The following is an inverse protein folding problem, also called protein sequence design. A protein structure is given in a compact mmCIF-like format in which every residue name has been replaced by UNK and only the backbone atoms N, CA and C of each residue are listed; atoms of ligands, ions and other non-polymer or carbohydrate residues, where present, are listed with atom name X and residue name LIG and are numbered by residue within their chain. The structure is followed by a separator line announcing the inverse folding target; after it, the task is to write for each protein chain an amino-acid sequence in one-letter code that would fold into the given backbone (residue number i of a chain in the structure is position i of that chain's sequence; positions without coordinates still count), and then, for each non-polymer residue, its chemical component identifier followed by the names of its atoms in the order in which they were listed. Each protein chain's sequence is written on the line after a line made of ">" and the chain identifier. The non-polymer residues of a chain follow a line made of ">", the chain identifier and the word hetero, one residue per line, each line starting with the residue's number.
data_IF_176038406268
#
_entry.id   IF_176038406268
#
_cell.length_a   1.000
_cell.length_b   1.000
_cell.length_c   1.000
_cell.angle_alpha   90.00
_cell.angle_beta   90.00
_cell.angle_gamma   90.00
#
_symmetry.space_group_name_H-M   'P 1'
#
loop_
_entity.id
_entity.type
_entity.pdbx_description
1 polymer ?
#
# COMPACT_ATOMS: atom_id res chain seq x y z
N UNK A 1 24.71 20.28 30.81
CA UNK A 1 23.44 19.80 30.24
C UNK A 1 23.53 20.47 29.21
N UNK A 2 23.76 21.82 29.11
CA UNK A 2 23.60 22.75 27.73
C UNK A 2 24.80 21.94 26.49
N UNK A 3 25.23 21.45 26.26
CA UNK A 3 26.75 21.09 25.23
C UNK A 3 26.23 19.02 25.34
N UNK A 4 25.13 19.04 25.51
CA UNK A 4 24.40 17.33 24.93
C UNK A 4 23.74 17.32 24.70
N UNK A 5 22.59 18.52 24.60
CA UNK A 5 21.08 19.02 23.81
C UNK A 5 22.09 19.75 22.42
N UNK A 6 22.77 20.52 22.41
CA UNK A 6 23.31 20.92 20.83
C UNK A 6 23.91 19.52 20.25
N UNK A 7 24.65 18.50 20.46
CA UNK A 7 24.91 17.44 19.81
C UNK A 7 23.90 16.70 19.73
N UNK A 8 22.64 17.03 20.31
CA UNK A 8 21.53 16.15 19.79
C UNK A 8 20.92 16.71 18.66
N UNK A 9 20.56 17.83 18.38
CA UNK A 9 19.91 18.67 17.62
C UNK A 9 20.83 18.59 16.19
N UNK A 10 21.80 19.07 16.28
CA UNK A 10 22.78 18.61 14.98
C UNK A 10 22.32 17.04 14.52
N UNK A 11 22.79 16.40 15.25
CA UNK A 11 22.60 15.18 14.50
C UNK A 11 21.19 14.47 14.09
N UNK A 12 20.05 15.53 14.60
CA UNK A 12 18.93 15.42 14.25
C UNK A 12 18.60 16.21 12.57
N UNK A 13 19.42 17.32 12.74
CA UNK A 13 19.54 18.11 11.12
C UNK A 13 20.53 17.22 10.46
N UNK A 14 21.71 16.89 10.63
CA UNK A 14 21.92 15.53 9.52
C UNK A 14 21.26 14.37 8.81
N UNK A 15 20.08 14.44 9.95
CA UNK A 15 19.46 12.97 9.68
C UNK A 15 18.09 13.36 8.82
N UNK A 16 17.90 14.80 8.67
CA UNK A 16 16.73 15.03 8.47
C UNK A 16 17.29 15.25 6.64
N UNK A 17 18.51 15.97 6.65
CA UNK A 17 18.82 16.64 5.36
C UNK A 17 18.93 14.97 4.74
N UNK A 18 19.69 13.99 5.14
CA UNK A 18 20.04 12.23 4.62
C UNK A 18 18.28 11.91 4.54
N UNK A 19 17.37 11.97 5.53
CA UNK A 19 15.67 11.58 4.68
C UNK A 19 15.70 12.09 3.49
N UNK A 20 15.81 13.73 3.39
CA UNK A 20 15.09 14.36 2.21
C UNK A 20 15.85 13.87 1.46
N UNK A 21 17.27 14.07 1.47
CA UNK A 21 17.93 13.51 0.25
C UNK A 21 17.20 12.08 -0.59
N UNK A 22 17.44 11.10 0.35
CA UNK A 22 16.80 9.82 0.28
C UNK A 22 15.63 9.37 -0.80
N UNK A 23 14.63 10.44 -0.44
CA UNK A 23 13.33 10.47 -0.95
C UNK A 23 13.49 10.63 -2.30
N UNK A 24 14.44 12.08 -2.08
CA UNK A 24 14.38 12.54 -3.66
C UNK A 24 15.13 11.69 -4.24
N UNK A 25 16.33 10.90 -4.08
CA UNK A 25 16.70 10.03 -4.94
C UNK A 25 16.29 8.78 -5.27
N UNK A 26 15.09 8.53 -4.21
CA UNK A 26 14.38 7.47 -4.71
C UNK A 26 13.09 7.69 -5.65
N UNK A 27 12.37 8.79 -5.45
CA UNK A 27 11.69 9.61 -6.65
C UNK A 27 12.25 9.68 -7.96
N UNK A 28 13.74 10.39 -8.14
CA UNK A 28 14.01 10.35 -9.36
C UNK A 28 14.39 8.87 -10.08
N UNK A 29 14.21 7.97 -9.66
CA UNK A 29 14.69 6.38 -10.30
C UNK A 29 13.30 6.10 -10.60
N UNK A 30 12.00 6.16 -9.35
CA UNK A 30 10.93 5.68 -10.01
C UNK A 30 10.26 6.73 -11.13
N UNK A 31 10.62 8.07 -11.66
CA UNK A 31 10.16 8.73 -12.08
C UNK A 31 10.87 9.63 -12.49
N UNK A 32 12.39 9.29 -14.27
CA UNK A 32 13.48 9.99 -14.51
C UNK A 32 12.78 11.11 -15.15
N UNK A 33 11.21 11.25 -14.89
CA UNK A 33 10.75 12.50 -15.94
C UNK A 33 10.16 13.53 -15.21
N UNK A 34 9.83 13.35 -13.78
CA UNK A 34 9.31 14.49 -13.20
C UNK A 34 10.16 15.37 -12.26
N UNK A 35 10.11 16.23 -12.20
CA UNK A 35 11.00 17.34 -11.25
C UNK A 35 10.69 16.76 -9.80
N UNK A 36 11.74 16.43 -9.13
CA UNK A 36 11.68 15.82 -8.02
C UNK A 36 11.14 17.06 -6.78
N UNK A 37 10.33 17.04 -6.13
CA UNK A 37 9.65 18.01 -4.99
C UNK A 37 9.61 17.08 -3.96
N UNK A 38 10.50 17.33 -2.67
CA UNK A 38 10.16 16.50 -1.58
C UNK A 38 8.91 15.88 -0.85
N UNK A 39 7.45 17.45 -0.98
CA UNK A 39 6.25 16.35 -0.96
C UNK A 39 6.09 15.76 -1.55
N UNK A 40 6.31 15.74 -3.10
CA UNK A 40 5.47 14.64 -4.02
C UNK A 40 6.40 13.19 -3.59
N UNK A 41 7.82 13.27 -3.39
CA UNK A 41 8.34 11.84 -2.90
C UNK A 41 8.06 11.75 -1.79
N UNK A 42 7.49 12.27 -0.88
CA UNK A 42 6.89 11.42 0.80
C UNK A 42 5.65 11.32 0.34
N UNK A 43 5.01 11.94 -0.37
CA UNK A 43 3.63 11.48 -0.41
C UNK A 43 3.40 9.98 -1.62
N UNK A 44 4.48 10.20 -2.35
CA UNK A 44 4.71 8.49 -3.63
C UNK A 44 4.76 7.76 -2.31
N UNK A 45 6.28 7.69 -1.64
CA UNK A 45 6.24 6.67 -0.79
C UNK A 45 5.17 6.54 0.04
N UNK A 46 4.19 7.06 1.02
CA UNK A 46 3.47 7.18 1.50
C UNK A 46 2.41 6.84 0.81
N UNK A 47 1.74 6.52 -0.53
CA UNK A 47 1.02 5.79 -1.18
C UNK A 47 1.28 4.28 -1.95
N UNK A 48 2.46 4.34 -1.44
CA UNK A 48 3.06 2.51 -1.97
C UNK A 48 2.46 1.68 -0.95
N UNK A 49 3.08 1.89 0.47
CA UNK A 49 3.11 1.02 1.29
C UNK A 49 2.23 1.33 2.83
N UNK A 50 1.99 2.25 2.65
CA UNK A 50 1.18 2.80 4.39
C UNK A 50 -0.31 3.90 3.84
N UNK A 51 -0.38 3.92 3.09
CA UNK A 51 -2.06 4.05 2.75
C UNK A 51 -2.97 3.00 2.67
N UNK A 52 -3.26 2.69 3.54
CA UNK A 52 -4.95 1.68 3.59
C UNK A 52 -5.64 1.88 2.21
N UNK A 53 -5.75 2.73 1.33
CA UNK A 53 -6.72 3.10 0.35
C UNK A 53 -6.05 2.45 -1.38
N UNK A 54 -5.18 2.37 -1.01
CA UNK A 54 -3.77 1.92 -2.15
C UNK A 54 -3.29 0.35 -1.77
N UNK A 55 -3.12 0.53 -0.61
CA UNK A 55 -2.24 -0.77 -0.34
C UNK A 55 -2.93 -1.39 0.90
N UNK A 56 -2.69 -3.01 0.64
CA UNK A 56 -3.84 -4.12 1.48
C UNK A 56 -2.90 -5.81 1.74
N UNK A 57 -1.96 -5.88 2.51
CA UNK A 57 -1.93 -7.05 2.56
C UNK A 57 -3.07 -8.28 2.46
N UNK A 58 -4.30 -7.66 2.69
CA UNK A 58 -5.21 -8.66 2.83
C UNK A 58 -4.85 -9.56 4.44
N UNK A 59 -5.94 -10.22 4.73
CA UNK A 59 -6.21 -11.15 6.76
C UNK A 59 -4.93 -12.32 5.92
N UNK A 60 -4.68 -12.76 4.68
CA UNK A 60 -3.90 -13.56 4.48
C UNK A 60 -2.22 -13.58 4.31
N UNK A 61 -2.06 -12.14 3.70
CA UNK A 61 -0.94 -11.37 3.67
C UNK A 61 0.01 -11.32 4.63
N UNK A 62 -0.81 -10.24 5.35
CA UNK A 62 -0.40 -10.23 6.84
C UNK A 62 0.20 -11.36 7.45
N UNK A 63 -0.95 -12.28 8.04
CA UNK A 63 -0.69 -13.91 8.29
C UNK A 63 0.54 -14.28 7.98
N UNK A 64 0.90 -14.35 6.99
CA UNK A 64 2.36 -14.82 5.87
C UNK A 64 2.90 -14.22 6.73
N UNK A 65 2.77 -12.85 6.44
CA UNK A 65 4.15 -12.27 6.85
C UNK A 65 4.57 -11.94 8.30
N UNK A 66 3.66 -12.15 9.00
CA UNK A 66 4.02 -12.06 10.83
C UNK A 66 4.11 -13.60 11.06
N UNK A 67 3.90 -14.51 10.26
CA UNK A 67 4.65 -15.95 10.66
C UNK A 67 6.06 -15.94 10.08
N UNK A 68 6.65 -15.37 9.09
CA UNK A 68 7.73 -15.32 8.37
C UNK A 68 8.92 -14.37 9.07
N UNK A 69 8.64 -13.60 9.56
CA UNK A 69 9.24 -12.20 10.35
C UNK A 69 9.05 -12.05 11.34
N UNK A 70 8.09 -12.61 11.86
CA UNK A 70 7.74 -11.80 13.50
C UNK A 70 7.07 -13.08 14.31
N UNK A 71 8.62 -14.02 14.92
CA UNK A 71 8.32 -15.33 15.24
C UNK A 71 7.03 -15.19 16.68
N UNK A 72 7.54 -13.62 17.52
CA UNK A 72 6.85 -13.33 18.48
C UNK A 72 5.32 -13.54 18.08
N UNK A 73 4.74 -12.64 17.20
CA UNK A 73 3.67 -12.50 16.22
C UNK A 73 2.90 -14.18 15.94
N UNK A 74 4.03 -15.05 15.81
CA UNK A 74 3.60 -16.68 14.84
C UNK A 74 2.20 -16.98 15.64
N UNK A 75 1.50 -17.34 14.86
CA UNK A 75 -0.24 -18.16 15.40
C UNK A 75 -1.14 -17.05 15.39
N UNK A 76 -0.43 -15.87 16.15
CA UNK A 76 -1.47 -14.54 15.98
C UNK A 76 -2.58 -14.66 14.74
N UNK A 77 -3.86 -14.90 15.55
CA UNK A 77 -4.77 -13.96 14.36
C UNK A 77 -5.28 -12.67 14.38
N UNK A 78 -4.42 -11.75 15.16
CA UNK A 78 -4.65 -9.92 15.49
C UNK A 78 -4.32 -9.39 14.14
N UNK A 79 -5.22 -9.40 13.90
CA UNK A 79 -4.84 -7.87 12.33
C UNK A 79 -4.50 -6.61 13.05
N UNK A 80 -3.83 -6.30 13.68
CA UNK A 80 -3.06 -4.93 14.03
C UNK A 80 -3.34 -4.14 12.36
N UNK A 81 -2.75 -4.72 11.31
CA UNK A 81 -3.14 -3.70 10.36
C UNK A 81 -3.32 -4.41 9.31
N UNK A 82 -3.62 -3.82 7.72
CA UNK A 82 -3.18 -4.20 6.86
C UNK A 82 -2.48 -3.72 6.10
N UNK A 83 -1.56 -2.75 6.27
CA UNK A 83 -0.72 -1.73 5.60
C UNK A 83 0.42 -2.74 5.99
N UNK A 84 1.85 -2.37 5.11
CA UNK A 84 3.71 -2.32 5.93
C UNK A 84 3.16 -1.19 6.90
N UNK A 85 4.52 -1.66 8.11
CA UNK A 85 5.14 -0.86 8.83
C UNK A 85 6.29 -0.62 8.73
N UNK A 86 6.92 0.53 9.24
CA UNK A 86 8.24 0.74 9.04
C UNK A 86 9.10 -0.96 9.86
N UNK A 87 8.66 -1.25 11.34
CA UNK A 87 9.38 -2.46 11.52
C UNK A 87 9.03 -3.58 10.59
N UNK A 88 7.63 -3.91 9.77
CA UNK A 88 7.75 -4.63 9.15
C UNK A 88 9.32 -5.04 7.92
N UNK A 89 9.26 -3.71 7.02
CA UNK A 89 10.20 -3.35 6.39
C UNK A 89 11.74 -3.77 7.11
N UNK A 90 11.99 -3.29 8.21
CA UNK A 90 13.07 -3.20 8.99
C UNK A 90 13.47 -5.30 9.00
N UNK A 91 12.71 -5.62 9.38
CA UNK A 91 12.04 -7.32 9.74
C UNK A 91 13.04 -8.12 7.89
N UNK A 92 11.76 -7.49 7.24
CA UNK A 92 12.10 -7.87 6.15
C UNK A 92 14.15 -7.87 5.34
N UNK A 93 14.12 -6.56 5.30
CA UNK A 93 15.44 -6.31 5.29
C UNK A 93 16.59 -7.20 6.52
N UNK A 94 16.47 -7.30 7.29
CA UNK A 94 17.43 -8.37 8.16
C UNK A 94 16.99 -9.51 7.71
N UNK A 95 15.72 -10.53 7.07
CA UNK A 95 15.63 -11.69 6.63
C UNK A 95 16.51 -11.59 5.40
N UNK A 96 16.47 -10.98 4.68
CA UNK A 96 17.48 -11.11 3.23
C UNK A 96 18.63 -10.95 3.43
N UNK A 97 19.56 -10.22 4.94
CA UNK A 97 20.59 -10.56 5.33
C UNK A 97 20.92 -11.57 5.74
N UNK A 98 20.42 -12.15 6.86
CA UNK A 98 20.27 -13.90 7.12
C UNK A 98 20.41 -14.63 6.23
N UNK A 99 19.77 -14.44 5.23
CA UNK A 99 19.79 -15.60 3.82
C UNK A 99 20.32 -15.23 3.48
N UNK A 100 21.37 -14.27 3.28
CA UNK A 100 22.39 -14.04 1.99
C UNK A 100 23.85 -14.52 3.26
N UNK A 101 23.52 -14.57 4.61
CA UNK A 101 24.44 -15.21 5.48
C UNK A 101 24.33 -16.66 5.48
N UNK A 102 23.22 -17.48 5.18
CA UNK A 102 23.22 -18.49 5.14
C UNK A 102 22.65 -18.96 6.45
N UNK A 103 21.71 -18.18 7.24
CA UNK A 103 21.40 -18.23 8.69
C UNK A 103 19.95 -18.64 8.54
N UNK A 104 19.52 -18.31 7.40
CA UNK A 104 17.99 -18.57 6.92
C UNK A 104 17.85 -19.16 5.86
N UNK A 105 16.98 -20.11 5.41
CA UNK A 105 16.71 -20.79 3.78
C UNK A 105 15.68 -19.59 2.92
N UNK A 106 16.06 -19.80 2.07
CA UNK A 106 15.06 -19.05 0.73
C UNK A 106 13.67 -20.11 1.38
N UNK A 107 12.56 -19.32 0.43
CA UNK A 107 11.54 -20.16 0.29
C UNK A 107 11.09 -20.59 -0.96
N UNK A 108 10.59 -22.02 -0.94
CA UNK A 108 10.34 -22.36 -1.73
C UNK A 108 8.57 -22.20 -2.91
N UNK A 109 8.91 -21.74 -3.83
CA UNK A 109 7.98 -21.23 -4.75
C UNK A 109 6.85 -21.97 -5.04
N UNK A 110 7.01 -23.09 -4.77
CA UNK A 110 5.97 -24.38 -5.33
C UNK A 110 5.51 -25.18 -4.10
N UNK A 111 5.89 -25.10 -3.18
CA UNK A 111 5.50 -25.53 -1.92
C UNK A 111 3.92 -24.54 -1.91
N UNK A 112 2.81 -25.90 -1.52
CA UNK A 112 1.76 -25.45 -1.55
C UNK A 112 1.33 -24.01 -0.96
N UNK A 113 1.87 -24.06 0.73
CA UNK A 113 1.29 -23.41 1.81
C UNK A 113 1.67 -22.07 1.05
N UNK A 114 2.65 -21.86 -0.15
CA UNK A 114 3.01 -20.32 -0.55
C UNK A 114 2.08 -20.30 -2.12
N UNK A 115 1.14 -21.91 -2.42
CA UNK A 115 0.31 -21.06 -3.56
C UNK A 115 -1.41 -20.81 -2.78
N UNK A 116 -1.83 -20.06 -3.25
CA UNK A 116 -3.19 -19.73 -3.22
C UNK A 116 -4.40 -19.86 -4.57
N UNK A 117 -5.49 -20.44 -4.21
CA UNK A 117 -6.16 -20.78 -4.85
C UNK A 117 -7.13 -19.26 -5.09
N UNK A 118 -7.55 -18.81 -5.98
CA UNK A 118 -8.48 -17.53 -5.97
C UNK A 118 -9.99 -18.02 -6.96
N UNK A 119 -10.90 -17.77 -6.19
CA UNK A 119 -12.13 -18.71 -6.45
C UNK A 119 -12.72 -17.35 -7.68
N UNK A 120 -13.60 -17.73 -8.49
CA UNK A 120 -14.18 -16.43 -9.31
C UNK A 120 -14.50 -14.90 -8.49
N UNK A 121 -15.29 -15.67 -7.41
CA UNK A 121 -15.93 -14.96 -6.67
C UNK A 121 -14.99 -13.20 -5.78
N UNK A 122 -13.74 -13.92 -5.62
CA UNK A 122 -12.53 -13.47 -5.29
C UNK A 122 -11.95 -12.52 -6.40
N UNK A 123 -11.89 -13.27 -7.69
CA UNK A 123 -11.68 -12.17 -8.91
C UNK A 123 -12.16 -11.08 -8.85
N UNK A 124 -14.02 -11.27 -9.19
CA UNK A 124 -14.37 -10.27 -9.79
C UNK A 124 -14.79 -9.07 -8.74
N UNK A 125 -14.88 -9.39 -7.43
CA UNK A 125 -14.79 -8.37 -6.40
C UNK A 125 -13.44 -7.61 -6.20
N UNK A 126 -12.09 -7.93 -6.91
CA UNK A 126 -11.33 -7.05 -7.17
C UNK A 126 -11.94 -6.01 -7.98
N UNK A 127 -12.18 -6.30 -8.98
CA UNK A 127 -12.82 -5.18 -10.52
C UNK A 127 -13.60 -4.65 -10.10
N UNK A 128 -14.27 -5.23 -9.50
CA UNK A 128 -15.93 -4.21 -8.53
C UNK A 128 -15.54 -3.38 -7.56
N UNK A 129 -14.38 -3.90 -6.96
CA UNK A 129 -13.81 -2.86 -5.92
C UNK A 129 -12.83 -1.57 -6.60
N UNK A 130 -12.46 -1.59 -7.99
CA UNK A 130 -11.80 -0.86 -8.60
C UNK A 130 -12.87 0.27 -9.27
N UNK A 131 -14.26 -0.41 -9.46
CA UNK A 131 -15.71 0.42 -9.84
C UNK A 131 -16.06 1.13 -8.92
N UNK A 132 -16.08 0.50 -7.76
CA UNK A 132 -16.15 1.45 -6.58
C UNK A 132 -15.10 2.93 -6.23
N UNK A 133 -14.08 2.22 -6.66
CA UNK A 133 -13.27 3.89 -6.26
C UNK A 133 -13.39 4.83 -7.15
N UNK A 134 -13.53 4.35 -8.66
CA UNK A 134 -13.99 5.50 -9.53
C UNK A 134 -15.90 6.25 -9.53
N UNK A 135 -16.13 5.24 -8.73
CA UNK A 135 -17.58 5.91 -8.72
C UNK A 135 -17.33 6.67 -7.33
N UNK A 136 -16.65 6.28 -6.19
CA UNK A 136 -16.15 7.02 -4.95
C UNK A 136 -15.70 8.57 -5.48
N UNK A 137 -14.63 8.54 -6.22
CA UNK A 137 -13.79 9.64 -7.05
C UNK A 137 -15.07 11.00 -7.85
N UNK A 138 -16.04 10.37 -8.27
CA UNK A 138 -17.10 10.94 -9.01
C UNK A 138 -18.02 11.32 -8.28
N UNK A 139 -18.36 10.56 -6.80
CA UNK A 139 -19.33 11.15 -6.14
C UNK A 139 -18.11 12.18 -5.41
N UNK A 140 -17.01 12.39 -4.94
CA UNK A 140 -16.43 13.27 -4.29
C UNK A 140 -16.33 14.99 -4.70
N UNK A 141 -16.01 14.57 -6.45
CA UNK A 141 -16.11 15.63 -7.28
C UNK A 141 -17.07 16.24 -7.10
N UNK A 142 -17.93 15.89 -7.52
CA UNK A 142 -20.06 16.50 -7.42
C UNK A 142 -20.02 17.16 -6.16
N UNK A 143 -19.60 16.71 -5.22
CA UNK A 143 -19.89 17.34 -4.00
C UNK A 143 -19.17 18.68 -3.86
N UNK A 144 -18.29 18.42 -4.35
CA UNK A 144 -17.33 19.84 -4.41
C UNK A 144 -18.36 20.85 -5.43
N UNK A 145 -18.66 20.51 -6.38
CA UNK A 145 -19.36 21.52 -7.60
C UNK A 145 -20.89 21.97 -7.35
N UNK A 146 -21.93 21.32 -6.24
CA UNK A 146 -23.08 21.07 -6.23
C UNK A 146 -23.47 21.70 -4.68
N UNK A 147 -24.60 22.54 -5.11
CA UNK A 147 -25.34 23.43 -3.68
C UNK A 147 -25.19 22.47 -3.15
N UNK A 148 -25.43 23.12 -1.90
CA UNK A 148 -25.40 22.10 -0.23
C UNK A 148 -27.21 22.18 -0.55
N UNK A 149 -27.79 22.91 -0.60
CA UNK A 149 -29.36 23.35 -0.58
C UNK A 149 -30.10 22.08 -1.55
N UNK A 150 -29.20 21.26 -2.54
CA UNK A 150 -29.74 20.96 -3.47
C UNK A 150 -29.23 19.34 -3.46
N UNK A 151 -28.54 19.24 -2.71
CA UNK A 151 -27.70 17.84 -2.49
C UNK A 151 -28.35 16.74 -2.06
N UNK A 152 -28.74 16.22 -2.93
CA UNK A 152 -29.37 14.52 -2.52
C UNK A 152 -28.66 13.20 -2.86
N UNK A 153 -28.89 12.36 -2.43
CA UNK A 153 -27.54 10.99 -2.66
C UNK A 153 -28.07 10.89 -3.76
N UNK A 154 -29.30 10.64 -4.79
CA UNK A 154 -29.78 10.52 -6.32
C UNK A 154 -29.05 11.61 -7.19
N UNK A 155 -28.80 12.82 -6.36
CA UNK A 155 -27.89 13.49 -7.57
C UNK A 155 -26.52 13.49 -7.56
N UNK A 156 -25.88 12.96 -5.89
CA UNK A 156 -24.80 12.64 -6.26
C UNK A 156 -24.28 11.21 -7.13
N UNK A 157 -25.21 10.02 -6.69
CA UNK A 157 -24.61 9.02 -7.57
C UNK A 157 -25.57 8.97 -8.75
N UNK A 158 -25.34 9.75 -9.56
CA UNK A 158 -26.11 9.55 -10.78
C UNK A 158 -25.78 8.90 -12.01
N UNK A 159 -24.87 8.00 -11.89
CA UNK A 159 -24.26 6.98 -13.00
C UNK A 159 -23.56 6.05 -12.08
N UNK A 160 -24.22 4.46 -12.10
CA UNK A 160 -23.42 3.12 -11.87
C UNK A 160 -22.53 2.97 -13.42
N UNK A 161 -22.47 3.51 -14.31
CA UNK A 161 -20.90 3.29 -15.10
C UNK A 161 -19.81 2.82 -14.95
N UNK A 162 -19.07 3.05 -14.18
CA UNK A 162 -17.45 3.01 -13.83
C UNK A 162 -17.30 1.54 -12.72
N UNK A 163 -18.93 0.88 -12.16
CA UNK A 163 -19.63 -0.15 -11.54
C UNK A 163 -19.77 -1.23 -12.50
N UNK A 164 -20.65 -1.25 -13.92
CA UNK A 164 -20.80 -1.92 -14.52
C UNK A 164 -20.03 -1.75 -15.43
N UNK A 165 -19.02 -1.10 -16.11
CA UNK A 165 -17.76 -1.16 -16.93
C UNK A 165 -17.00 -2.11 -16.14
N UNK A 166 -16.79 -2.32 -14.85
CA UNK A 166 -15.73 -3.04 -14.43
C UNK A 166 -16.20 -4.51 -14.28
N UNK A 167 -17.32 -4.30 -14.26
CA UNK A 167 -17.92 -5.86 -14.25
C UNK A 167 -17.67 -6.36 -15.50
N UNK A 168 -18.10 -6.01 -16.83
CA UNK A 168 -18.33 -5.81 -18.09
C UNK A 168 -16.57 -6.62 -18.13
N UNK A 169 -16.26 -5.58 -18.23
CA UNK A 169 -14.27 -5.68 -18.26
C UNK A 169 -14.00 -7.18 -17.60
N UNK A 170 -14.30 -7.61 -16.64
CA UNK A 170 -13.97 -8.88 -15.77
C UNK A 170 -14.53 -10.13 -16.52
N UNK A 171 -15.76 -10.20 -17.50
CA UNK A 171 -16.18 -11.09 -18.28
C UNK A 171 -16.49 -10.94 -19.72
N UNK A 172 -16.15 -9.62 -20.38
CA UNK A 172 -15.24 -9.65 -21.44
C UNK A 172 -13.76 -9.85 -22.03
N UNK A 173 -13.04 -9.24 -20.71
CA UNK A 173 -11.31 -9.23 -21.34
C UNK A 173 -10.70 -10.37 -20.46
N UNK A 174 -11.16 -10.62 -19.31
CA UNK A 174 -10.30 -12.22 -18.60
C UNK A 174 -10.05 -13.29 -19.06
N UNK A 175 -8.86 -13.69 -19.52
CA UNK A 175 -8.78 -15.05 -19.76
C UNK A 175 -9.47 -16.26 -18.81
N UNK A 176 -9.41 -15.98 -17.74
CA UNK A 176 -9.90 -16.91 -16.81
C UNK A 176 -11.72 -16.85 -16.56
N UNK A 177 -12.37 -15.77 -17.69
CA UNK A 177 -13.82 -15.46 -17.43
C UNK A 177 -14.55 -16.79 -18.49
#
# INVERSE_FOLDING_TARGET
>A
KLAVDERKDRHKDGMSYLRREALMELYRRLRPGDPPNPENARQLLENFFFNERRYDLARVGRYKLNNRLHPERAGGNEIESRILTNEDLIEIIKEMIRIANGRSSGDDIDHLGNRRIRAVGELIQMHVRTGFQRLERGIRERMTIMDQETITPQALISTTRPVMAAVREFFGGSQLS
#
